data_IF_471784731982
#
_entry.id   IF_471784731982
#
_cell.length_a   1.000
_cell.length_b   1.000
_cell.length_c   1.000
_cell.angle_alpha   90.00
_cell.angle_beta   90.00
_cell.angle_gamma   90.00
#
_symmetry.space_group_name_H-M   'P 1'
#
loop_
_entity.id
_entity.type
_entity.pdbx_description
1 polymer ?
#
# COMPACT_ATOMS: atom_id res chain seq x y z
N UNK A 1 9.42 -19.25 2.18
CA UNK A 1 9.17 -20.26 3.75
C UNK A 1 9.58 -18.67 4.80
N UNK A 2 10.63 -17.88 4.87
CA UNK A 2 11.21 -17.08 5.62
C UNK A 2 10.24 -15.97 5.47
N UNK A 3 10.25 -15.49 3.99
CA UNK A 3 9.17 -14.62 3.63
C UNK A 3 7.76 -14.78 4.31
N UNK A 4 7.34 -15.60 3.63
CA UNK A 4 5.72 -16.20 4.15
C UNK A 4 5.22 -15.90 5.52
N UNK A 5 6.15 -16.12 6.26
CA UNK A 5 6.33 -15.98 7.97
C UNK A 5 6.75 -14.39 8.36
N UNK A 6 7.07 -13.88 7.78
CA UNK A 6 7.52 -12.84 7.96
C UNK A 6 5.99 -12.04 7.91
N UNK A 7 6.12 -12.20 6.43
CA UNK A 7 4.59 -11.21 6.44
C UNK A 7 3.33 -11.49 6.89
N UNK A 8 3.23 -12.38 7.77
CA UNK A 8 2.27 -13.13 8.89
C UNK A 8 2.25 -12.30 10.00
N UNK A 9 3.59 -11.94 11.10
CA UNK A 9 4.20 -11.33 12.26
C UNK A 9 3.19 -10.30 12.31
N UNK A 10 2.73 -9.31 11.62
CA UNK A 10 1.70 -7.71 11.70
C UNK A 10 0.36 -7.88 11.83
N UNK A 11 0.12 -9.07 11.30
CA UNK A 11 -1.69 -9.56 11.64
C UNK A 11 -1.34 -10.62 12.84
N UNK A 12 -0.53 -11.12 13.60
CA UNK A 12 -0.44 -12.11 14.52
C UNK A 12 -0.20 -11.06 15.87
N UNK A 13 0.66 -9.90 15.79
CA UNK A 13 0.87 -8.77 16.81
C UNK A 13 -0.94 -8.16 16.44
N UNK A 14 -1.49 -7.84 15.23
CA UNK A 14 -2.72 -7.10 15.76
C UNK A 14 -3.86 -7.73 16.64
N UNK A 15 -3.67 -9.23 16.59
CA UNK A 15 -4.99 -9.84 17.46
C UNK A 15 -4.87 -9.69 19.05
N UNK A 16 -3.73 -9.42 19.60
CA UNK A 16 -3.99 -9.00 21.09
C UNK A 16 -4.59 -7.79 21.66
N UNK A 17 -4.54 -6.78 20.64
CA UNK A 17 -5.09 -5.45 20.64
C UNK A 17 -6.76 -5.39 20.85
N UNK A 18 -7.18 -6.35 19.59
CA UNK A 18 -8.20 -6.36 19.57
C UNK A 18 -9.30 -7.01 21.15
N UNK A 19 -8.35 -7.25 21.63
CA UNK A 19 -8.93 -7.92 22.81
C UNK A 19 -9.26 -7.03 24.57
N UNK A 20 -8.52 -5.58 24.00
CA UNK A 20 -8.81 -4.16 24.58
C UNK A 20 -9.54 -3.60 24.04
N UNK A 21 -9.99 -3.78 23.29
CA UNK A 21 -10.53 -2.09 22.32
C UNK A 21 -12.24 -2.79 22.04
N UNK A 22 -13.22 -1.87 21.87
CA UNK A 22 -14.50 -1.33 21.92
C UNK A 22 -14.66 -2.25 20.59
N UNK A 23 -16.09 -2.74 20.23
CA UNK A 23 -16.60 -2.63 18.76
C UNK A 23 -15.77 -1.84 17.64
N UNK A 24 -16.46 -0.35 17.61
CA UNK A 24 -15.52 0.52 16.73
C UNK A 24 -14.50 0.18 16.62
N UNK A 25 -13.37 0.31 17.46
CA UNK A 25 -11.76 0.23 17.39
C UNK A 25 -11.33 -0.87 16.72
N UNK A 26 -12.45 -1.80 17.04
CA UNK A 26 -11.79 -3.37 16.96
C UNK A 26 -12.47 -3.38 15.50
N UNK A 27 -13.66 -3.04 14.84
CA UNK A 27 -13.98 -2.66 13.42
C UNK A 27 -12.31 -2.21 12.55
N UNK A 28 -12.18 -1.45 13.24
CA UNK A 28 -11.25 -0.46 12.24
C UNK A 28 -9.82 -0.94 12.23
N UNK A 29 -9.46 -1.68 13.28
CA UNK A 29 -8.47 -2.61 13.64
C UNK A 29 -8.46 -3.64 12.72
N UNK A 30 -9.26 -4.28 12.82
CA UNK A 30 -10.17 -5.51 11.74
C UNK A 30 -9.56 -5.23 9.85
N UNK A 31 -10.15 -3.62 9.67
CA UNK A 31 -10.33 -3.16 8.63
C UNK A 31 -8.58 -3.07 8.16
N UNK A 32 -7.42 -2.40 9.33
CA UNK A 32 -6.11 -2.70 9.05
C UNK A 32 -5.57 -3.89 8.16
N UNK A 33 -6.26 -5.09 8.80
CA UNK A 33 -6.07 -6.45 8.40
C UNK A 33 -6.60 -6.49 7.34
N UNK A 34 -7.58 -6.31 6.22
CA UNK A 34 -7.92 -6.39 5.15
C UNK A 34 -6.88 -5.99 4.27
N UNK A 35 -5.70 -5.08 4.77
CA UNK A 35 -4.98 -4.98 3.90
C UNK A 35 -4.48 -6.00 2.73
N UNK A 36 -3.69 -6.94 4.05
CA UNK A 36 -3.06 -8.61 4.10
C UNK A 36 -4.57 -9.20 3.04
N UNK A 37 -5.55 -9.18 3.53
CA UNK A 37 -6.49 -10.14 2.50
C UNK A 37 -6.39 -9.60 1.13
N UNK A 38 -6.76 -8.12 1.12
CA UNK A 38 -6.61 -7.63 -0.64
C UNK A 38 -5.05 -8.46 -1.13
N UNK A 39 -3.94 -8.43 -0.56
CA UNK A 39 -2.51 -8.68 -1.43
C UNK A 39 -2.79 -10.25 -1.27
N UNK A 40 -3.18 -11.27 -0.40
CA UNK A 40 -3.68 -12.58 -0.53
C UNK A 40 -4.61 -12.67 -1.35
N UNK A 41 -5.50 -11.86 -1.90
CA UNK A 41 -6.26 -11.84 -3.77
C UNK A 41 -5.58 -11.74 -4.74
N UNK A 42 -4.60 -10.86 -4.27
CA UNK A 42 -3.81 -10.73 -5.53
C UNK A 42 -3.02 -11.27 -5.84
N UNK A 43 -2.48 -11.83 -4.75
CA UNK A 43 -1.47 -13.03 -4.84
C UNK A 43 -2.12 -14.23 -6.00
N UNK A 44 -3.04 -14.86 -5.35
CA UNK A 44 -3.69 -15.91 -5.96
C UNK A 44 -4.04 -15.65 -7.68
N UNK A 45 -4.84 -13.80 -7.81
CA UNK A 45 -4.83 -13.97 -8.73
C UNK A 45 -4.29 -13.97 -10.05
N UNK A 46 -2.75 -13.47 -9.31
CA UNK A 46 -1.13 -13.39 -9.96
C UNK A 46 -1.29 -15.06 -10.43
N UNK A 47 -1.14 -15.88 -9.75
CA UNK A 47 -0.80 -16.80 -9.82
C UNK A 47 -2.18 -17.76 -10.82
N UNK A 48 -3.11 -17.52 -10.75
CA UNK A 48 -3.96 -18.11 -11.91
C UNK A 48 -3.51 -17.65 -13.47
N UNK A 49 -2.92 -16.18 -13.24
CA UNK A 49 -3.04 -15.35 -14.73
C UNK A 49 -1.27 -15.50 -14.99
N UNK A 50 -1.03 -16.27 -14.06
CA UNK A 50 1.12 -16.51 -14.56
C UNK A 50 0.99 -17.71 -14.73
N UNK A 51 -0.03 -18.73 -14.26
CA UNK A 51 -0.24 -20.32 -14.47
C UNK A 51 0.39 -20.80 -13.70
N UNK A 52 1.80 -20.32 -13.10
CA UNK A 52 2.77 -20.65 -12.00
C UNK A 52 2.60 -20.34 -11.04
N UNK A 53 3.37 -20.84 -10.07
CA UNK A 53 3.50 -20.16 -8.47
C UNK A 53 2.70 -21.22 -7.67
N UNK A 54 3.41 -21.04 -5.94
CA UNK A 54 3.08 -22.26 -4.80
C UNK A 54 2.25 -21.27 -4.03
N UNK A 55 1.02 -21.98 -4.01
CA UNK A 55 0.15 -21.72 -2.93
C UNK A 55 0.42 -22.46 -1.38
N UNK A 56 1.25 -22.91 -1.32
CA UNK A 56 1.36 -23.13 0.26
C UNK A 56 1.76 -21.99 1.25
N UNK A 57 2.57 -20.70 0.75
CA UNK A 57 2.61 -20.13 1.91
C UNK A 57 1.39 -19.17 1.99
N UNK A 58 0.65 -19.04 1.20
CA UNK A 58 -1.21 -18.56 0.94
C UNK A 58 -2.12 -19.63 2.43
N UNK A 59 -1.49 -20.70 1.84
CA UNK A 59 -2.03 -22.24 2.84
C UNK A 59 -2.02 -21.48 4.53
N UNK A 60 -0.39 -21.97 4.54
CA UNK A 60 -0.08 -21.33 5.66
C UNK A 60 -0.34 -20.09 6.32
N UNK A 61 -0.48 -19.13 5.70
CA UNK A 61 -1.20 -17.84 6.43
C UNK A 61 -2.31 -18.24 6.31
N UNK A 62 -3.76 -18.38 5.63
CA UNK A 62 -4.73 -18.62 5.92
C UNK A 62 -4.97 -19.44 7.16
N UNK A 63 -4.11 -20.53 7.44
CA UNK A 63 -4.08 -21.69 8.78
C UNK A 63 -4.28 -20.54 10.28
N UNK A 64 -3.35 -19.76 9.82
CA UNK A 64 -2.68 -18.95 11.06
C UNK A 64 -3.52 -17.68 10.99
N UNK A 65 -4.21 -17.44 10.28
CA UNK A 65 -4.82 -16.02 10.87
C UNK A 65 -6.02 -15.85 9.63
N UNK A 66 -7.22 -15.89 10.20
CA UNK A 66 -8.50 -15.52 9.32
C UNK A 66 -8.10 -14.63 8.36
N UNK A 67 -9.15 -15.28 7.34
CA UNK A 67 -9.79 -14.04 6.12
C UNK A 67 -10.37 -13.19 6.43
N UNK A 68 -10.95 -12.23 6.22
CA UNK A 68 -12.34 -11.17 6.74
C UNK A 68 -12.89 -10.79 5.61
N UNK A 69 -12.52 -11.02 3.83
CA UNK A 69 -13.03 -10.51 3.02
C UNK A 69 -13.38 -11.37 2.03
N UNK A 70 -13.32 -12.67 2.17
CA UNK A 70 -13.65 -13.81 1.46
C UNK A 70 -13.37 -15.20 2.62
N UNK A 71 -13.89 -16.39 1.78
CA UNK A 71 -13.72 -17.62 2.04
C UNK A 71 -12.27 -18.22 1.26
N UNK A 72 -11.62 -18.61 2.40
CA UNK A 72 -10.10 -18.93 2.29
C UNK A 72 -9.62 -19.98 1.85
N UNK A 73 -10.43 -21.06 2.15
CA UNK A 73 -10.76 -22.32 1.19
C UNK A 73 -11.03 -22.36 0.02
N UNK A 74 -12.15 -21.66 -0.74
CA UNK A 74 -12.67 -21.42 -1.73
C UNK A 74 -11.78 -20.67 -2.43
N UNK A 75 -11.05 -19.57 -2.00
CA UNK A 75 -10.09 -19.04 -2.50
C UNK A 75 -9.13 -19.55 -3.06
N UNK A 76 -8.45 -20.30 -2.02
CA UNK A 76 -6.74 -21.25 -2.22
C UNK A 76 -7.30 -22.41 -3.21
N UNK A 77 -8.60 -22.99 -3.47
CA UNK A 77 -8.89 -23.63 -4.17
C UNK A 77 -9.19 -23.21 -5.92
N UNK A 78 -9.58 -21.86 -5.86
CA UNK A 78 -9.93 -21.51 -6.88
C UNK A 78 -8.96 -21.43 -8.20
N UNK A 79 -9.15 -21.34 -9.68
CA UNK A 79 -8.39 -21.63 -10.61
C UNK A 79 -8.70 -21.03 -11.97
N UNK A 80 -9.86 -20.21 -11.70
CA UNK A 80 -9.95 -19.20 -12.51
C UNK A 80 -10.84 -17.21 -11.67
N UNK A 81 -10.81 -16.71 -12.52
CA UNK A 81 -10.99 -15.23 -11.81
C UNK A 81 -12.33 -15.18 -11.22
N UNK A 82 -12.99 -15.67 -12.16
CA UNK A 82 -15.02 -16.27 -11.63
C UNK A 82 -15.11 -17.14 -9.99
N UNK A 83 -14.02 -17.98 -9.94
CA UNK A 83 -14.07 -18.93 -8.64
C UNK A 83 -13.09 -18.08 -7.52
N UNK A 84 -12.52 -17.23 -8.23
CA UNK A 84 -11.65 -15.76 -7.41
C UNK A 84 -12.71 -15.31 -6.44
N UNK A 85 -13.77 -14.78 -7.63
CA UNK A 85 -14.97 -13.73 -7.17
C UNK A 85 -15.63 -14.62 -6.39
N UNK A 86 -16.49 -15.40 -6.68
CA UNK A 86 -17.48 -16.66 -5.98
C UNK A 86 -16.45 -16.88 -4.47
N UNK A 87 -15.48 -17.23 -4.34
CA UNK A 87 -15.09 -16.65 -2.85
C UNK A 87 -15.14 -15.99 -1.80
N UNK A 88 -15.47 -14.63 -2.05
CA UNK A 88 -15.77 -13.41 -1.63
C UNK A 88 -17.77 -13.23 -2.35
N UNK A 89 -18.53 -14.20 -2.46
CA UNK A 89 -19.74 -14.27 -2.17
C UNK A 89 -20.20 -14.14 -0.71
N UNK A 90 -20.74 -12.82 -0.07
CA UNK A 90 -21.38 -12.61 0.84
C UNK A 90 -20.50 -11.68 1.50
N UNK A 91 -19.46 -11.35 1.01
CA UNK A 91 -18.64 -10.11 1.68
C UNK A 91 -18.28 -8.61 0.64
N UNK A 92 -18.70 -7.68 1.47
CA UNK A 92 -18.65 -6.38 0.52
C UNK A 92 -17.60 -6.30 -0.73
N UNK A 93 -16.10 -7.31 -0.75
CA UNK A 93 -14.82 -6.92 -1.69
C UNK A 93 -16.18 -7.51 -2.69
N UNK A 94 -17.14 -7.99 -2.78
CA UNK A 94 -17.64 -9.07 -4.35
C UNK A 94 -18.13 -8.07 -5.26
N UNK A 95 -19.37 -7.06 -4.53
CA UNK A 95 -19.87 -6.23 -5.21
C UNK A 95 -18.67 -5.22 -6.04
N UNK A 96 -17.55 -4.95 -5.33
CA UNK A 96 -16.68 -4.08 -6.04
C UNK A 96 -15.86 -4.70 -6.71
N UNK A 97 -15.51 -5.73 -6.50
CA UNK A 97 -14.72 -6.63 -7.87
C UNK A 97 -15.48 -7.00 -9.12
N UNK A 98 -16.75 -7.15 -8.90
CA UNK A 98 -17.47 -7.96 -9.85
C UNK A 98 -17.50 -7.59 -11.11
N UNK A 99 -17.71 -6.45 -11.42
CA UNK A 99 -17.50 -5.18 -12.89
C UNK A 99 -15.89 -5.54 -13.40
N UNK A 100 -15.32 -5.05 -12.47
CA UNK A 100 -13.43 -5.37 -13.02
C UNK A 100 -13.18 -6.00 -13.42
N UNK A 101 -13.94 -8.01 -12.77
CA UNK A 101 -12.93 -8.68 -12.94
C UNK A 101 -13.98 -9.55 -14.16
N UNK A 102 -15.18 -9.09 -14.46
CA UNK A 102 -15.73 -9.64 -15.88
C UNK A 102 -14.91 -8.43 -16.69
N UNK A 103 -14.86 -7.32 -16.58
CA UNK A 103 -14.36 -6.63 -17.94
C UNK A 103 -13.00 -7.71 -18.20
N UNK A 104 -12.07 -7.93 -17.30
CA UNK A 104 -11.05 -8.63 -17.11
C UNK A 104 -10.98 -9.67 -18.20
N UNK A 105 -11.96 -10.59 -17.70
CA UNK A 105 -12.34 -12.19 -18.21
C UNK A 105 -12.62 -11.92 -20.10
N UNK A 106 -13.73 -10.99 -20.56
CA UNK A 106 -14.01 -10.52 -21.41
C UNK A 106 -12.60 -9.90 -22.81
N UNK A 107 -12.03 -8.87 -22.06
CA UNK A 107 -11.13 -8.40 -23.21
C UNK A 107 -9.35 -9.06 -22.85
N UNK A 108 -9.33 -10.14 -22.29
CA UNK A 108 -8.22 -10.51 -21.71
C UNK A 108 -7.21 -9.56 -21.71
N UNK A 109 -8.18 -8.74 -20.17
CA UNK A 109 -7.84 -7.33 -20.24
C UNK A 109 -6.74 -7.35 -18.86
N UNK A 110 -5.74 -6.12 -18.93
CA UNK A 110 -5.09 -5.89 -17.95
C UNK A 110 -5.95 -5.98 -16.31
N UNK A 111 -4.80 -6.86 -15.49
CA UNK A 111 -5.76 -7.11 -14.25
C UNK A 111 -5.42 -6.04 -13.13
N UNK A 112 -4.96 -4.63 -13.53
CA UNK A 112 -4.71 -3.46 -13.11
C UNK A 112 -5.99 -2.81 -12.76
N UNK A 113 -7.16 -2.55 -13.44
CA UNK A 113 -8.12 -2.14 -12.68
C UNK A 113 -8.82 -2.95 -11.27
N UNK A 114 -8.46 -4.34 -11.63
CA UNK A 114 -9.11 -4.80 -10.29
C UNK A 114 -8.22 -5.07 -9.39
N UNK A 115 -6.35 -4.84 -9.36
CA UNK A 115 -5.67 -4.12 -8.36
C UNK A 115 -5.94 -3.43 -7.89
N UNK A 116 -6.63 -2.27 -8.45
CA UNK A 116 -6.87 -0.64 -7.93
C UNK A 116 -8.25 -1.13 -7.40
N UNK A 117 -9.19 -1.63 -7.77
CA UNK A 117 -10.44 -2.21 -7.22
C UNK A 117 -10.33 -2.29 -5.29
N UNK A 118 -9.13 -3.41 -5.51
CA UNK A 118 -8.51 -4.39 -4.29
C UNK A 118 -8.00 -2.96 -3.36
N UNK A 119 -7.34 -2.26 -3.76
CA UNK A 119 -6.43 -1.05 -3.07
C UNK A 119 -7.49 -0.04 -2.68
N UNK A 120 -8.55 0.08 -3.51
CA UNK A 120 -9.37 1.52 -3.42
C UNK A 120 -10.37 0.68 -2.21
N UNK A 121 -10.99 -0.74 -2.20
CA UNK A 121 -11.85 -1.48 -0.79
C UNK A 121 -11.20 -0.89 0.00
N UNK A 122 -10.09 -1.08 0.75
CA UNK A 122 -9.06 -1.16 1.81
C UNK A 122 -9.06 -0.05 1.76
N UNK A 123 -8.98 1.35 1.30
CA UNK A 123 -8.34 2.76 1.56
C UNK A 123 -9.81 3.24 1.72
N UNK A 124 -10.69 3.38 1.53
CA UNK A 124 -11.96 3.60 1.32
C UNK A 124 -12.78 2.80 2.86
N UNK A 125 -12.10 1.74 3.45
CA UNK A 125 -12.95 1.15 4.55
C UNK A 125 -11.98 1.86 5.70
N UNK A 126 -10.78 1.61 5.07
CA UNK A 126 -10.14 2.04 6.74
C UNK A 126 -10.52 3.48 6.81
N UNK A 127 -10.25 4.46 6.04
CA UNK A 127 -11.12 6.18 6.04
C UNK A 127 -12.13 6.24 6.45
N UNK A 128 -13.55 5.55 6.19
CA UNK A 128 -14.50 5.52 6.63
C UNK A 128 -14.76 5.24 8.15
N UNK A 129 -13.92 4.09 8.51
CA UNK A 129 -13.90 3.72 10.13
C UNK A 129 -12.84 4.43 10.48
N UNK A 130 -12.03 5.48 10.49
CA UNK A 130 -11.33 6.26 11.20
C UNK A 130 -11.97 7.60 11.11
N UNK A 131 -12.80 8.04 10.41
CA UNK A 131 -13.95 9.18 10.48
C UNK A 131 -15.16 9.00 11.48
N UNK A 132 -15.58 8.02 11.72
CA UNK A 132 -16.16 7.00 13.21
C UNK A 132 -15.56 7.64 14.62
N UNK A 133 -14.19 7.68 14.32
CA UNK A 133 -13.72 8.26 15.45
C UNK A 133 -13.41 9.40 16.43
N UNK A 134 -13.41 9.63 17.65
CA UNK A 134 -13.56 11.39 18.06
C UNK A 134 -12.29 11.91 18.35
N UNK A 135 -12.00 12.70 18.71
CA UNK A 135 -10.47 13.37 18.97
C UNK A 135 -9.44 12.94 18.09
N UNK A 136 -8.14 12.49 19.01
CA UNK A 136 -7.23 12.50 18.40
C UNK A 136 -6.69 11.07 17.40
N UNK A 137 -7.84 9.88 18.28
CA UNK A 137 -7.89 8.85 17.03
C UNK A 137 -8.11 9.07 15.96
N UNK A 138 -9.22 9.56 15.39
CA UNK A 138 -10.15 9.95 14.15
C UNK A 138 -9.27 10.77 13.50
N UNK A 139 -8.43 12.06 14.00
CA UNK A 139 -6.99 12.89 13.71
C UNK A 139 -5.65 11.81 13.31
N UNK A 140 -5.56 11.52 13.84
CA UNK A 140 -4.37 10.31 13.86
C UNK A 140 -4.46 9.51 12.55
N UNK A 141 -5.99 8.70 12.47
CA UNK A 141 -5.96 7.39 11.89
C UNK A 141 -6.10 8.66 9.92
N UNK A 142 -6.72 9.54 10.18
CA UNK A 142 -7.17 10.06 8.84
C UNK A 142 -6.01 11.01 8.56
N UNK A 143 -5.04 11.19 9.19
CA UNK A 143 -3.37 11.73 8.85
C UNK A 143 -2.44 11.02 8.08
N UNK A 144 -2.40 9.24 8.38
CA UNK A 144 -1.80 8.49 8.26
C UNK A 144 -2.28 7.70 7.08
N UNK A 145 -3.79 7.28 7.02
CA UNK A 145 -4.25 6.90 5.90
C UNK A 145 -4.66 7.92 4.92
N UNK A 146 -4.84 8.90 5.19
CA UNK A 146 -4.96 9.77 4.06
C UNK A 146 -4.32 10.47 3.45
N UNK A 147 -2.83 10.54 3.94
CA UNK A 147 -1.55 10.67 2.99
C UNK A 147 -1.30 9.34 2.82
N UNK A 148 -1.29 7.98 3.28
CA UNK A 148 -1.41 6.61 2.32
C UNK A 148 -2.19 6.78 1.23
N UNK A 149 -3.12 7.33 1.09
CA UNK A 149 -4.06 7.82 -0.05
C UNK A 149 -4.02 8.95 -1.06
N UNK A 150 -3.13 10.13 -0.52
CA UNK A 150 -2.72 11.26 -1.38
C UNK A 150 -1.79 10.66 -1.84
N UNK A 151 -0.65 9.35 -2.00
CA UNK A 151 0.33 9.42 -1.86
C UNK A 151 0.10 8.59 -3.02
N UNK A 152 -0.73 7.52 -2.86
CA UNK A 152 -1.69 6.46 -3.73
C UNK A 152 -1.84 6.80 -5.18
N UNK A 153 -2.89 7.90 -4.66
CA UNK A 153 -3.58 8.65 -5.97
C UNK A 153 -2.39 9.57 -6.60
N UNK A 154 -1.16 10.02 -6.68
CA UNK A 154 -0.30 10.77 -7.17
C UNK A 154 0.87 9.72 -7.84
N UNK A 155 1.01 8.39 -7.24
CA UNK A 155 1.70 6.98 -7.89
C UNK A 155 1.47 7.04 -8.82
N UNK A 156 -0.11 6.36 -8.83
CA UNK A 156 -1.29 6.32 -10.26
C UNK A 156 -1.35 7.18 -11.02
N UNK A 157 -1.26 8.08 -10.89
CA UNK A 157 -1.20 9.22 -11.93
C UNK A 157 0.49 9.45 -12.59
N UNK A 158 1.01 9.71 -11.62
CA UNK A 158 2.48 9.55 -12.47
C UNK A 158 2.89 8.41 -13.07
N UNK A 159 2.44 6.94 -12.89
CA UNK A 159 2.76 5.61 -13.41
C UNK A 159 2.27 5.60 -14.36
N UNK A 160 1.09 5.78 -14.55
CA UNK A 160 -0.39 5.89 -15.51
C UNK A 160 0.39 6.67 -16.97
N UNK A 161 0.57 7.67 -16.81
CA UNK A 161 1.12 8.89 -17.52
C UNK A 161 2.66 8.38 -18.30
N UNK A 162 3.54 8.29 -17.32
CA UNK A 162 4.85 7.82 -17.60
C UNK A 162 5.40 6.36 -18.41
N UNK A 163 4.62 5.40 -17.60
CA UNK A 163 4.79 3.87 -18.01
C UNK A 163 3.49 3.53 -18.99
N UNK A 164 2.67 3.53 -18.80
CA UNK A 164 1.17 3.28 -19.86
C UNK A 164 0.62 3.97 -20.37
N UNK A 165 1.20 5.22 -20.85
CA UNK A 165 0.64 5.77 -22.12
C UNK A 165 -1.06 6.33 -21.98
N UNK A 166 -0.82 6.50 -20.24
CA UNK A 166 -2.73 6.44 -20.40
C UNK A 166 -2.77 8.28 -20.54
N UNK A 167 -4.00 8.55 -21.14
CA UNK A 167 -4.14 9.87 -21.23
C UNK A 167 -4.75 10.49 -19.57
N UNK A 168 -4.89 12.18 -19.72
CA UNK A 168 -4.43 12.45 -18.36
C UNK A 168 -6.05 12.47 -17.60
N UNK A 169 -7.53 11.77 -18.55
CA UNK A 169 -8.56 11.56 -17.81
C UNK A 169 -8.71 10.06 -17.67
N UNK A 170 -7.89 9.19 -18.62
CA UNK A 170 -8.02 7.67 -18.06
C UNK A 170 -7.18 7.86 -16.74
N UNK A 171 -5.64 8.24 -16.15
CA UNK A 171 -4.78 8.25 -15.38
C UNK A 171 -6.04 8.74 -13.63
N UNK A 172 -6.72 9.95 -13.88
CA UNK A 172 -7.35 10.69 -12.94
C UNK A 172 -8.56 9.74 -12.80
N UNK A 173 -9.44 8.99 -13.80
CA UNK A 173 -10.30 7.79 -13.49
C UNK A 173 -10.07 6.75 -12.66
N UNK A 174 -8.68 5.91 -12.60
CA UNK A 174 -8.04 5.36 -11.70
C UNK A 174 -8.00 5.59 -10.16
N UNK A 175 -7.87 7.35 -9.95
CA UNK A 175 -7.76 7.37 -8.84
C UNK A 175 -8.82 6.80 -7.58
N UNK A 176 -8.24 7.00 -6.24
CA UNK A 176 -9.46 6.24 -5.23
C UNK A 176 -10.43 7.63 -5.07
N UNK A 177 -11.77 7.22 -4.46
CA UNK A 177 -12.26 8.17 -4.20
C UNK A 177 -12.25 9.01 -3.12
N UNK A 178 -10.76 8.53 -2.19
CA UNK A 178 -10.76 9.13 -0.58
C UNK A 178 -9.36 9.76 -1.31
N UNK A 179 -9.16 11.11 -0.38
CA UNK A 179 -8.45 12.18 -0.45
C UNK A 179 -8.00 12.96 0.58
N UNK A 180 -6.90 13.37 0.99
CA UNK A 180 -6.72 14.18 2.13
C UNK A 180 -6.16 15.17 1.64
N UNK A 181 -4.77 15.60 1.90
CA UNK A 181 -4.63 16.95 1.19
C UNK A 181 -4.57 17.55 -0.06
N UNK A 182 -4.06 16.05 -0.89
CA UNK A 182 -4.08 16.47 -2.33
C UNK A 182 -5.58 16.57 -2.96
N UNK A 183 -6.10 17.64 -3.46
CA UNK A 183 -7.30 17.62 -3.83
C UNK A 183 -7.42 17.34 -5.60
N UNK A 184 -9.24 17.31 -5.83
CA UNK A 184 -9.04 16.73 -7.24
C UNK A 184 -8.36 17.46 -8.43
N UNK A 185 -8.59 19.16 -7.73
CA UNK A 185 -7.61 19.83 -8.64
C UNK A 185 -6.48 20.12 -8.59
N UNK A 186 -5.60 19.71 -7.67
CA UNK A 186 -4.40 19.36 -7.51
C UNK A 186 -4.03 18.02 -8.32
N UNK A 187 -4.67 16.57 -8.39
CA UNK A 187 -4.51 15.45 -8.91
C UNK A 187 -4.58 15.79 -10.73
N UNK A 188 -5.59 16.66 -10.58
CA UNK A 188 -5.70 17.36 -12.42
C UNK A 188 -4.67 18.03 -12.89
N UNK A 189 -4.15 19.13 -12.15
CA UNK A 189 -3.09 19.76 -12.95
C UNK A 189 -1.97 18.21 -12.94
N UNK A 190 -1.62 18.03 -11.74
CA UNK A 190 -0.66 16.84 -12.29
C UNK A 190 -0.97 16.04 -13.33
N UNK A 191 -2.27 15.25 -13.64
CA UNK A 191 -2.43 14.28 -14.98
C UNK A 191 -2.13 15.52 -16.05
N UNK A 192 -2.90 16.59 -16.03
CA UNK A 192 -2.96 17.23 -17.21
C UNK A 192 -1.55 18.57 -17.57
N UNK A 193 -0.38 18.05 -16.84
CA UNK A 193 0.74 18.37 -17.19
C UNK A 193 1.58 18.29 -18.45
N UNK A 194 1.86 19.25 -19.27
CA UNK A 194 1.79 18.49 -20.49
C UNK A 194 2.94 17.90 -20.93
N UNK A 195 4.39 17.91 -20.19
CA UNK A 195 5.16 16.62 -19.92
C UNK A 195 5.52 16.24 -18.57
N UNK A 196 6.53 14.87 -19.17
CA UNK A 196 7.11 14.37 -17.94
C UNK A 196 7.84 15.63 -16.92
N UNK A 197 9.10 16.63 -17.25
CA UNK A 197 9.18 17.44 -16.58
C UNK A 197 8.48 18.53 -15.83
N UNK A 198 7.49 18.76 -16.44
CA UNK A 198 6.35 19.90 -15.87
C UNK A 198 5.79 18.89 -14.42
N UNK A 199 5.08 17.72 -15.34
CA UNK A 199 4.70 16.69 -14.10
C UNK A 199 5.55 16.80 -12.98
N UNK A 200 6.46 16.48 -12.77
CA UNK A 200 7.39 16.58 -11.54
C UNK A 200 7.99 17.31 -10.92
N UNK A 201 7.91 19.03 -11.79
CA UNK A 201 7.94 20.22 -10.84
C UNK A 201 6.53 20.70 -10.34
N UNK A 202 5.53 20.28 -11.00
CA UNK A 202 3.79 20.38 -9.76
C UNK A 202 4.24 19.64 -9.00
N UNK A 203 4.75 17.95 -9.20
CA UNK A 203 4.56 17.20 -7.86
C UNK A 203 5.61 17.93 -6.83
N UNK A 204 6.34 18.18 -7.28
CA UNK A 204 7.36 19.14 -6.04
C UNK A 204 7.09 20.48 -5.62
N UNK A 205 6.02 21.12 -6.03
CA UNK A 205 5.83 22.10 -5.60
C UNK A 205 4.32 21.84 -4.58
N UNK A 206 4.20 20.69 -4.61
CA UNK A 206 3.08 20.13 -4.03
C UNK A 206 3.25 19.84 -2.44
N UNK A 207 2.60 19.14 -1.90
CA UNK A 207 2.69 18.76 -0.27
C UNK A 207 3.67 17.80 0.33
N UNK A 208 3.75 16.91 -0.49
CA UNK A 208 4.40 15.49 -0.85
C UNK A 208 6.04 15.60 -2.00
N UNK A 209 6.33 17.01 -1.82
CA UNK A 209 7.58 17.57 -2.76
C UNK A 209 8.70 16.84 -2.59
N UNK A 210 8.64 16.69 -1.40
CA UNK A 210 10.21 15.62 -1.12
C UNK A 210 10.09 14.54 -1.69
N UNK A 211 9.18 13.60 -1.83
CA UNK A 211 8.83 12.51 -2.57
C UNK A 211 9.78 12.51 -3.96
N UNK A 212 9.56 13.68 -4.76
CA UNK A 212 9.71 13.81 -6.23
C UNK A 212 11.11 14.55 -6.27
N UNK A 213 11.99 14.42 -4.96
CA UNK A 213 13.16 15.78 -5.23
C UNK A 213 14.33 14.96 -6.20
N UNK A 214 14.28 13.72 -6.08
CA UNK A 214 15.29 13.05 -6.24
C UNK A 214 15.92 12.72 -8.41
N UNK A 215 14.54 12.89 -8.68
CA UNK A 215 13.57 12.23 -9.93
C UNK A 215 14.52 13.04 -11.40
N UNK A 216 14.43 12.63 -11.97
CA UNK A 216 14.99 12.84 -13.50
C UNK A 216 16.24 13.94 -13.99
N UNK A 217 17.18 13.46 -13.00
CA UNK A 217 18.28 13.28 -12.33
C UNK A 217 18.97 12.81 -13.96
N UNK A 218 18.72 12.23 -15.31
CA UNK A 218 19.18 11.57 -16.23
C UNK A 218 19.99 9.99 -15.84
N UNK A 219 18.34 9.70 -14.73
CA UNK A 219 18.53 8.14 -14.22
C UNK A 219 17.58 7.52 -15.11
N UNK A 220 17.88 6.08 -15.28
CA UNK A 220 16.94 5.20 -15.95
C UNK A 220 15.25 5.25 -15.37
N UNK A 221 14.36 4.98 -16.24
CA UNK A 221 13.09 5.14 -15.45
C UNK A 221 12.63 3.92 -14.81
N UNK A 222 13.00 3.14 -14.49
CA UNK A 222 13.21 1.89 -13.44
C UNK A 222 13.68 2.21 -12.17
N UNK A 223 15.23 2.75 -12.13
CA UNK A 223 15.82 3.50 -11.00
C UNK A 223 14.85 4.90 -10.66
N UNK A 224 14.23 5.35 -11.29
CA UNK A 224 13.51 6.75 -10.57
C UNK A 224 12.19 5.91 -10.16
N UNK A 225 11.14 4.57 -10.83
CA UNK A 225 10.34 4.16 -10.00
C UNK A 225 10.60 3.37 -8.76
N UNK A 226 11.92 2.88 -8.54
CA UNK A 226 12.12 1.96 -7.19
C UNK A 226 12.45 3.57 -6.38
N UNK A 227 13.47 4.47 -6.64
CA UNK A 227 13.55 5.81 -5.42
C UNK A 227 12.43 6.03 -5.08
N UNK A 228 11.14 6.52 -5.97
CA UNK A 228 9.99 6.74 -6.17
C UNK A 228 9.13 6.20 -5.00
N UNK A 229 9.06 4.87 -5.15
CA UNK A 229 8.56 3.76 -4.25
C UNK A 229 8.87 3.80 -2.78
N UNK A 230 10.51 3.83 -2.59
CA UNK A 230 10.85 3.77 -1.26
C UNK A 230 10.69 5.18 -0.72
N UNK A 231 10.78 6.68 -1.53
CA UNK A 231 10.33 7.86 -0.84
C UNK A 231 8.88 7.91 -0.02
N UNK A 232 7.99 7.04 -0.94
CA UNK A 232 6.85 7.26 -0.42
C UNK A 232 6.70 6.54 0.52
N UNK A 233 7.24 5.39 1.15
CA UNK A 233 7.53 4.82 2.50
C UNK A 233 8.17 5.42 3.34
N UNK A 234 9.33 5.96 2.96
CA UNK A 234 9.74 7.20 3.92
C UNK A 234 8.92 8.19 4.66
N UNK A 235 8.02 8.35 3.50
CA UNK A 235 6.61 9.56 4.20
C UNK A 235 5.56 8.69 5.78
N UNK A 236 5.45 7.33 5.10
CA UNK A 236 4.89 6.79 5.58
C UNK A 236 5.33 6.50 7.30
N UNK A 237 6.74 6.46 6.81
CA UNK A 237 7.51 5.85 7.83
C UNK A 237 7.21 6.99 8.68
N UNK A 238 7.72 8.21 8.63
CA UNK A 238 8.11 9.52 9.35
C UNK A 238 6.14 10.15 10.25
N UNK A 239 5.29 9.32 9.19
CA UNK A 239 4.31 9.45 9.88
C UNK A 239 3.51 9.23 10.82
N UNK A 240 3.64 7.36 10.50
CA UNK A 240 3.59 6.60 11.63
C UNK A 240 4.70 6.64 12.93
N UNK A 241 5.73 7.18 12.23
CA UNK A 241 6.49 7.23 13.33
C UNK A 241 6.39 8.31 14.65
N UNK A 242 5.67 9.66 14.09
CA UNK A 242 5.47 11.23 14.36
C UNK A 242 4.09 10.57 15.48
N UNK A 243 3.40 9.64 15.11
CA UNK A 243 1.93 9.55 15.75
C UNK A 243 2.34 8.65 16.33
N UNK A 244 3.17 7.19 16.72
CA UNK A 244 3.47 6.88 17.42
C UNK A 244 4.27 7.33 18.79
N UNK A 245 5.45 8.61 18.36
CA UNK A 245 5.88 8.48 19.50
C UNK A 245 5.47 10.11 20.07
N UNK A 246 4.20 10.41 19.51
CA UNK A 246 3.21 11.25 20.81
C UNK A 246 2.60 10.70 21.55
N UNK A 247 3.17 9.45 22.17
CA UNK A 247 2.61 8.93 23.43
C UNK A 247 0.64 8.89 23.31
N UNK A 248 0.48 9.61 22.71
CA UNK A 248 -1.21 9.56 22.80
C UNK A 248 -2.09 8.15 22.87
N UNK A 249 -2.51 8.19 23.92
CA UNK A 249 -3.77 6.61 23.93
C UNK A 249 -5.14 6.68 23.26
N UNK A 250 -4.34 5.72 22.30
CA UNK A 250 -5.87 5.31 21.40
C UNK A 250 -5.77 4.61 20.09
N UNK A 251 -6.48 4.46 19.54
CA UNK A 251 -6.41 2.99 18.38
C UNK A 251 -5.58 3.33 17.21
N UNK A 252 -5.16 4.79 17.12
CA UNK A 252 -4.65 5.52 15.84
C UNK A 252 -2.46 5.45 16.44
N UNK A 253 -2.65 5.11 17.41
CA UNK A 253 -1.09 4.70 18.16
C UNK A 253 -0.96 3.15 17.65
N UNK A 254 -1.75 2.16 18.23
CA UNK A 254 -1.49 0.87 17.63
C UNK A 254 -2.10 0.44 16.21
N UNK A 255 -2.77 1.51 15.34
CA UNK A 255 -2.62 1.44 13.83
C UNK A 255 -1.53 2.03 13.26
N UNK A 256 -1.02 2.79 13.86
CA UNK A 256 0.62 3.79 13.67
C UNK A 256 1.80 2.41 14.21
N UNK A 257 1.54 1.68 15.03
CA UNK A 257 2.87 0.46 15.46
C UNK A 257 2.42 -0.35 14.55
N UNK A 258 1.61 -0.75 14.20
CA UNK A 258 1.18 -1.49 13.36
C UNK A 258 1.67 -1.45 11.72
N UNK A 259 1.44 -0.28 11.57
CA UNK A 259 1.80 0.23 9.93
C UNK A 259 3.45 0.20 9.86
N UNK A 260 4.24 0.54 11.08
CA UNK A 260 5.68 0.30 11.17
C UNK A 260 6.02 -0.75 11.26
N UNK A 261 5.25 -1.81 11.62
CA UNK A 261 5.68 -3.38 11.42
C UNK A 261 5.93 -3.93 10.04
N UNK A 262 4.52 -2.87 9.19
CA UNK A 262 4.41 -3.58 7.80
C UNK A 262 5.77 -2.91 7.35
N UNK A 263 6.54 -1.68 7.28
CA UNK A 263 6.90 -1.40 7.24
C UNK A 263 8.67 -1.75 7.30
N UNK A 264 8.82 -2.26 8.70
CA UNK A 264 9.94 -3.22 8.74
C UNK A 264 9.90 -4.43 8.44
N UNK A 265 8.55 -4.85 7.78
CA UNK A 265 8.54 -6.75 7.17
C UNK A 265 9.19 -5.87 5.75
N UNK A 266 8.94 -4.92 4.87
CA UNK A 266 9.26 -4.55 3.65
C UNK A 266 10.82 -4.05 4.21
N UNK A 267 11.55 -4.04 4.90
CA UNK A 267 12.78 -3.58 4.64
C UNK A 267 13.54 -4.76 5.03
N UNK A 268 12.78 -5.96 5.97
CA UNK A 268 13.27 -7.49 6.32
C UNK A 268 13.72 -7.77 4.61
N UNK A 269 12.34 -7.82 3.88
CA UNK A 269 12.56 -7.68 2.17
C UNK A 269 13.15 -7.67 1.52
N UNK A 270 13.79 -6.58 1.30
CA UNK A 270 14.86 -5.87 0.99
C UNK A 270 16.64 -6.38 1.34
N UNK A 271 16.36 -6.58 2.37
CA UNK A 271 17.92 -7.44 3.04
C UNK A 271 17.97 -8.76 3.09
N UNK A 272 16.87 -9.51 2.56
CA UNK A 272 16.83 -10.70 1.86
C UNK A 272 17.75 -10.43 -0.05
N UNK A 273 16.35 -9.82 -0.35
CA UNK A 273 17.15 -9.76 -1.76
C UNK A 273 18.44 -8.77 -1.83
N UNK A 274 18.67 -7.85 -1.46
CA UNK A 274 20.22 -7.62 -1.24
C UNK A 274 21.65 -8.33 -0.63
N UNK A 275 21.08 -9.53 0.37
CA UNK A 275 22.34 -10.34 0.47
C UNK A 275 21.57 -11.69 -0.55
N UNK A 276 20.62 -12.15 -1.27
CA UNK A 276 20.66 -12.69 -2.25
C UNK A 276 21.30 -12.72 -3.66
N UNK A 277 21.42 -10.95 -3.79
CA UNK A 277 22.32 -10.79 -5.20
C UNK A 277 23.90 -10.32 -5.08
N UNK A 278 23.97 -10.34 -3.52
CA UNK A 278 25.34 -9.99 -3.25
C UNK A 278 25.88 -8.50 -3.07
N UNK A 279 24.78 -7.97 -2.94
CA UNK A 279 24.81 -6.34 -2.17
C UNK A 279 25.64 -6.41 -0.77
N UNK A 280 26.51 -5.28 -1.27
CA UNK A 280 27.17 -5.05 0.52
C UNK A 280 26.30 -4.39 1.95
N UNK A 281 26.66 -4.29 2.68
CA UNK A 281 26.27 -3.19 4.12
C UNK A 281 25.53 -2.29 3.61
N UNK A 282 26.66 -1.25 3.26
CA UNK A 282 26.37 0.37 2.69
C UNK A 282 25.43 0.21 1.52
N UNK A 283 25.82 -0.58 0.65
CA UNK A 283 24.80 -0.16 -0.69
C UNK A 283 23.38 -1.01 -0.22
N UNK A 284 23.33 -2.20 0.67
CA UNK A 284 21.55 -2.17 1.12
C UNK A 284 21.44 -0.91 2.32
N UNK A 285 21.85 -0.70 2.96
CA UNK A 285 21.34 0.75 3.84
C UNK A 285 20.58 1.79 2.77
N UNK A 286 21.29 1.93 1.85
CA UNK A 286 20.77 2.98 1.24
C UNK A 286 19.24 2.78 0.78
N UNK A 287 18.75 1.31 0.37
CA UNK A 287 17.32 0.82 -0.05
C UNK A 287 16.57 0.32 1.70
N UNK A 288 16.78 1.18 2.53
CA UNK A 288 15.88 0.85 3.72
C UNK A 288 15.18 2.38 3.98
N UNK A 289 13.52 1.94 4.50
CA UNK A 289 12.89 2.80 4.42
C UNK A 289 12.94 2.93 5.85
N UNK A 290 13.32 2.41 6.74
CA UNK A 290 14.09 3.18 7.93
C UNK A 290 15.67 3.68 8.23
N UNK A 291 15.19 4.95 8.18
CA UNK A 291 16.58 6.01 8.27
C UNK A 291 17.95 4.78 9.30
N UNK A 292 18.96 4.24 8.70
CA UNK A 292 19.93 4.12 9.92
C UNK A 292 20.27 5.60 10.52
N UNK A 293 20.79 4.95 11.65
CA UNK A 293 20.99 5.83 13.20
C UNK A 293 22.40 6.71 12.52
N UNK A 294 23.15 6.11 11.36
CA UNK A 294 24.20 7.07 10.67
C UNK A 294 23.59 7.69 10.13
N UNK A 295 22.67 7.77 8.71
CA UNK A 295 22.32 8.79 8.15
C UNK A 295 21.61 10.45 9.27
N UNK A 296 21.86 10.02 10.08
CA UNK A 296 21.51 11.40 10.66
C UNK A 296 22.80 12.31 11.01
N UNK A 297 23.44 11.46 11.17
CA UNK A 297 25.09 12.04 11.88
C UNK A 297 26.09 12.35 10.85
N UNK A 298 25.66 12.27 9.69
CA UNK A 298 26.53 12.15 8.08
C UNK A 298 26.52 13.25 7.27
N UNK A 299 24.95 14.36 8.03
CA UNK A 299 25.26 15.42 7.47
C UNK A 299 25.07 16.80 8.13
N UNK A 300 25.63 16.52 9.18
CA UNK A 300 26.36 17.79 10.14
C UNK A 300 27.38 17.78 9.79
N UNK A 301 28.24 17.45 9.31
CA UNK A 301 30.02 16.85 9.07
C UNK A 301 30.31 17.68 7.46
N UNK A 302 29.82 18.42 6.90
CA UNK A 302 30.25 18.92 5.63
C UNK A 302 29.90 20.69 6.14
N UNK A 303 30.40 21.09 6.45
CA UNK A 303 30.81 22.97 6.58
C UNK A 303 32.21 23.24 6.45
#
# INVERSE_FOLDING_TARGET
DLEDAITTVPLLEEIPFCRYLGPERTHLLRSWGERFDVDLVRRVINIISAGTGSREGLRRRIASVPITVADGEKLLAARNLREVLESMKGYPLYDILEEPMKQAEKHKGTLFRVKMALDSFFMTNILSGGKKLPGSEGRGGRHMFGTRADLINIYWIYRGRRFFSMSPEEALGLTLPVRYRVKFDALSAIAFAPDMPSMIDTLRAGPYGEVFGDLGEGSAAEVDEMTLEHNLYRVLFRISEAIFRSGSSGVHTVLAYLTLRELEVKDLFTIIECVRYGFDRDETREFLIHPSFLSFTGREGRS
#
